data_IF_108732414959
#
_entry.id   IF_108732414959
#
_cell.length_a   1.000
_cell.length_b   1.000
_cell.length_c   1.000
_cell.angle_alpha   90.00
_cell.angle_beta   90.00
_cell.angle_gamma   90.00
#
_symmetry.space_group_name_H-M   'P 1'
#
loop_
_entity.id
_entity.type
_entity.pdbx_description
1 polymer ?
#
# COMPACT_ATOMS: atom_id res chain seq x y z
N UNK A 1 -12.45 -24.73 -3.81
CA UNK A 1 -13.18 -24.01 -2.73
C UNK A 1 -14.30 -23.71 -3.38
N UNK A 2 -15.34 -23.89 -3.37
CA UNK A 2 -16.24 -22.65 -3.47
C UNK A 2 -16.47 -21.26 -3.14
N UNK A 3 -15.48 -20.27 -3.54
CA UNK A 3 -15.74 -18.98 -2.57
C UNK A 3 -17.29 -18.40 -2.98
N UNK A 4 -18.25 -18.14 -1.76
CA UNK A 4 -19.15 -17.39 -2.28
C UNK A 4 -18.76 -15.87 -3.10
N UNK A 5 -19.05 -16.14 -4.28
CA UNK A 5 -18.63 -14.65 -4.62
C UNK A 5 -19.41 -13.72 -4.16
N UNK A 6 -19.00 -12.93 -3.46
CA UNK A 6 -19.47 -11.28 -2.71
C UNK A 6 -20.09 -11.00 -3.55
N UNK A 7 -21.51 -10.97 -3.75
CA UNK A 7 -22.12 -9.63 -4.95
C UNK A 7 -21.83 -8.38 -3.82
N UNK A 8 -20.72 -7.78 -4.61
CA UNK A 8 -20.34 -6.47 -3.95
C UNK A 8 -21.47 -5.09 -5.09
N UNK A 9 -22.58 -5.41 -5.18
CA UNK A 9 -22.78 -4.39 -6.11
C UNK A 9 -22.93 -2.90 -5.70
N UNK A 10 -22.32 -1.88 -6.14
CA UNK A 10 -22.54 -0.47 -5.59
C UNK A 10 -24.84 -0.27 -5.56
N UNK A 11 -24.36 0.65 -3.65
CA UNK A 11 -25.56 1.22 -3.80
C UNK A 11 -26.25 1.89 -4.32
N UNK A 12 -27.65 1.83 -4.26
CA UNK A 12 -28.33 2.30 -5.31
C UNK A 12 -27.84 3.72 -5.50
N UNK A 13 -28.26 4.28 -6.52
CA UNK A 13 -27.80 5.84 -7.19
C UNK A 13 -26.53 6.03 -7.22
N UNK A 14 -25.31 4.71 -6.95
CA UNK A 14 -24.08 4.80 -7.38
C UNK A 14 -23.78 4.21 -8.52
N UNK A 15 -23.26 4.56 -9.05
CA UNK A 15 -22.60 3.87 -10.64
C UNK A 15 -20.77 4.18 -10.34
N UNK A 16 -20.15 2.99 -11.49
CA UNK A 16 -18.87 3.31 -11.70
C UNK A 16 -18.56 3.25 -13.00
N UNK A 17 -17.48 4.37 -13.09
CA UNK A 17 -17.00 4.69 -14.53
C UNK A 17 -15.65 4.95 -14.75
N UNK A 18 -15.22 4.48 -15.97
CA UNK A 18 -13.34 4.49 -15.93
C UNK A 18 -13.52 5.83 -16.25
N UNK A 19 -12.24 6.35 -15.16
CA UNK A 19 -11.57 7.67 -15.46
C UNK A 19 -11.38 8.49 -16.68
N UNK A 20 -10.89 7.33 -17.66
CA UNK A 20 -11.06 8.40 -18.94
C UNK A 20 -12.23 8.75 -19.93
N UNK A 21 -13.41 8.53 -19.15
CA UNK A 21 -14.73 8.51 -19.71
C UNK A 21 -15.12 10.38 -18.82
N UNK A 22 -14.50 10.66 -17.66
CA UNK A 22 -14.79 11.28 -16.84
C UNK A 22 -13.83 12.42 -16.58
N UNK A 23 -12.69 12.36 -17.26
CA UNK A 23 -11.68 13.19 -17.13
C UNK A 23 -12.13 14.47 -16.54
N UNK A 24 -12.81 15.38 -17.32
CA UNK A 24 -13.12 16.71 -17.14
C UNK A 24 -13.98 16.71 -15.22
N UNK A 25 -14.88 15.51 -15.02
CA UNK A 25 -15.11 16.25 -13.70
C UNK A 25 -13.82 15.35 -12.66
N UNK A 26 -12.91 14.53 -13.24
CA UNK A 26 -12.20 14.39 -12.39
C UNK A 26 -10.78 15.58 -12.15
N UNK A 27 -10.72 15.56 -13.26
CA UNK A 27 -9.29 17.05 -12.85
C UNK A 27 -10.12 18.37 -12.24
N UNK A 28 -11.40 18.57 -12.72
CA UNK A 28 -12.27 19.57 -11.70
C UNK A 28 -12.32 18.81 -10.15
N UNK A 29 -12.43 18.08 -9.62
CA UNK A 29 -12.34 17.43 -8.10
C UNK A 29 -10.81 17.57 -7.67
N UNK A 30 -9.91 17.01 -8.67
CA UNK A 30 -8.12 16.62 -8.28
C UNK A 30 -7.70 18.38 -7.70
N UNK A 31 -8.27 19.49 -8.91
CA UNK A 31 -8.35 20.66 -8.71
C UNK A 31 -8.74 21.33 -7.24
N UNK A 32 -9.57 20.83 -6.19
CA UNK A 32 -10.46 21.44 -5.56
C UNK A 32 -10.00 21.16 -4.16
N UNK A 33 -9.24 22.40 -3.70
CA UNK A 33 -8.66 22.25 -2.17
C UNK A 33 -9.17 21.35 -1.32
N UNK A 34 -10.66 21.61 -1.28
CA UNK A 34 -11.73 20.96 -0.22
C UNK A 34 -11.96 19.58 -1.00
N UNK A 35 -11.88 19.18 -1.19
CA UNK A 35 -12.47 17.94 -2.25
C UNK A 35 -11.64 16.66 -1.07
N UNK A 36 -12.25 16.11 -0.24
CA UNK A 36 -11.47 14.91 0.85
C UNK A 36 -10.93 13.81 0.05
N UNK A 37 -11.51 13.58 -1.18
CA UNK A 37 -10.75 12.42 -1.91
C UNK A 37 -9.26 12.68 -2.47
N UNK A 38 -9.46 13.77 -2.83
CA UNK A 38 -7.79 14.48 -3.02
C UNK A 38 -7.16 15.42 -1.87
N UNK A 39 -7.49 14.96 -0.72
CA UNK A 39 -6.64 15.92 0.06
C UNK A 39 -5.38 15.65 0.57
N UNK A 40 -4.79 14.29 0.21
CA UNK A 40 -3.33 14.16 0.04
C UNK A 40 -2.28 14.64 -1.00
N UNK A 41 -3.61 15.34 -1.89
CA UNK A 41 -2.26 15.70 -3.05
C UNK A 41 -1.98 17.24 -2.78
N UNK A 42 -2.43 17.45 -1.73
CA UNK A 42 -1.93 19.27 -1.84
C UNK A 42 -1.17 19.75 -0.14
N UNK A 43 -0.46 18.74 0.39
CA UNK A 43 0.31 18.90 2.00
C UNK A 43 2.04 19.09 1.78
N UNK A 44 2.66 19.81 2.31
CA UNK A 44 3.98 20.28 2.69
C UNK A 44 4.64 19.19 3.54
N UNK A 45 4.08 17.80 3.20
CA UNK A 45 4.81 16.67 3.28
C UNK A 45 5.73 16.24 2.74
N UNK A 46 7.34 16.67 3.29
CA UNK A 46 8.65 17.05 2.28
C UNK A 46 8.86 15.69 1.82
N UNK A 47 8.45 13.93 1.72
CA UNK A 47 8.36 13.00 1.13
C UNK A 47 7.72 11.81 1.09
N UNK A 48 6.74 11.60 0.73
CA UNK A 48 6.21 10.45 0.35
C UNK A 48 6.42 9.90 -0.74
N UNK A 49 7.10 8.78 -0.84
CA UNK A 49 7.54 7.83 -1.68
C UNK A 49 6.62 7.36 -2.88
N UNK A 50 7.14 8.02 -4.14
CA UNK A 50 5.68 8.34 -5.02
C UNK A 50 4.71 9.20 -5.77
N UNK A 51 4.47 10.50 -4.63
CA UNK A 51 4.30 11.55 -4.96
C UNK A 51 3.81 12.35 -6.12
N UNK A 52 5.39 12.41 -6.69
CA UNK A 52 5.31 13.01 -7.76
C UNK A 52 4.45 12.18 -9.54
N UNK A 53 4.60 10.55 -8.79
CA UNK A 53 3.70 9.46 -10.15
C UNK A 53 2.66 9.45 -10.19
N UNK A 54 1.69 9.51 -9.25
CA UNK A 54 0.45 10.44 -9.21
C UNK A 54 -0.62 10.78 -10.53
N UNK A 55 0.56 11.83 -11.12
CA UNK A 55 -0.23 12.61 -12.14
C UNK A 55 0.23 11.58 -13.13
N UNK A 56 0.88 11.01 -13.16
CA UNK A 56 1.06 10.14 -14.87
C UNK A 56 -0.44 9.04 -14.80
N UNK A 57 -1.32 8.55 -13.98
CA UNK A 57 -2.51 7.70 -13.52
C UNK A 57 -2.98 8.50 -14.25
N UNK A 58 -3.52 9.49 -14.50
CA UNK A 58 -4.62 10.32 -14.86
C UNK A 58 -4.10 11.53 -16.31
N UNK A 59 -2.59 11.55 -16.31
CA UNK A 59 -2.55 12.59 -17.37
C UNK A 59 -1.54 11.62 -18.46
N UNK A 60 -1.51 10.39 -18.09
CA UNK A 60 -1.27 9.56 -19.02
C UNK A 60 -2.32 8.42 -19.87
N UNK A 61 -2.26 8.64 -21.48
CA UNK A 61 -3.16 7.91 -21.86
C UNK A 61 -3.28 6.44 -21.75
N UNK A 62 -1.99 5.44 -21.13
CA UNK A 62 -2.16 4.10 -21.30
C UNK A 62 -2.46 3.81 -19.76
N UNK A 63 -2.10 4.90 -18.74
CA UNK A 63 -2.49 4.31 -17.47
C UNK A 63 -3.90 5.27 -16.74
N UNK A 64 -4.41 6.10 -17.48
CA UNK A 64 -5.99 6.41 -16.87
C UNK A 64 -7.12 5.60 -17.12
N UNK A 65 -6.94 4.71 -18.15
CA UNK A 65 -7.94 3.63 -18.16
C UNK A 65 -7.74 2.22 -17.03
N UNK A 66 -7.29 2.51 -16.19
CA UNK A 66 -7.06 1.51 -15.36
C UNK A 66 -7.59 2.34 -13.97
N UNK A 67 -8.36 3.36 -14.01
CA UNK A 67 -8.31 4.32 -12.72
C UNK A 67 -9.95 3.94 -12.78
N UNK A 68 -10.52 4.03 -11.24
CA UNK A 68 -11.84 4.02 -11.22
C UNK A 68 -12.39 5.01 -10.44
N UNK A 69 -13.71 5.65 -10.63
CA UNK A 69 -14.60 6.30 -10.07
C UNK A 69 -15.68 5.92 -9.87
N UNK A 70 -16.24 6.26 -8.24
CA UNK A 70 -17.67 6.00 -8.07
C UNK A 70 -18.48 7.27 -8.16
N UNK A 71 -19.46 7.57 -8.83
CA UNK A 71 -20.64 8.47 -9.10
C UNK A 71 -21.59 8.58 -9.10
N UNK A 72 -22.39 9.51 -8.16
CA UNK A 72 -23.32 9.71 -7.64
C UNK A 72 -24.22 10.09 -8.70
N UNK A 73 -25.14 9.06 -9.13
CA UNK A 73 -26.29 9.69 -10.59
C UNK A 73 -27.03 10.73 -10.65
N UNK A 74 -27.31 11.14 -9.42
CA UNK A 74 -28.28 12.08 -8.95
C UNK A 74 -27.63 13.57 -9.07
N UNK A 75 -26.69 13.44 -8.39
CA UNK A 75 -25.41 14.70 -8.41
C UNK A 75 -24.19 14.77 -9.30
N UNK A 76 -24.03 13.58 -10.06
CA UNK A 76 -22.91 14.19 -10.58
C UNK A 76 -21.12 14.10 -10.38
N UNK A 77 -21.93 13.95 -8.76
CA UNK A 77 -20.53 13.78 -7.89
C UNK A 77 -19.77 12.95 -7.87
N UNK A 78 -18.14 13.24 -7.94
CA UNK A 78 -17.45 12.16 -7.51
C UNK A 78 -17.47 11.28 -6.02
N UNK A 79 -17.93 10.10 -5.65
CA UNK A 79 -18.09 9.83 -4.09
C UNK A 79 -16.77 8.71 -3.62
N UNK A 80 -16.62 8.48 -4.84
CA UNK A 80 -15.17 7.46 -4.16
C UNK A 80 -14.13 7.52 -5.65
N UNK A 81 -13.23 6.85 -5.50
CA UNK A 81 -11.88 6.44 -6.42
C UNK A 81 -11.13 5.81 -6.17
N UNK A 82 -10.50 4.84 -7.02
CA UNK A 82 -9.71 3.77 -6.82
C UNK A 82 -8.22 4.10 -7.49
N UNK A 83 -7.14 3.73 -7.65
CA UNK A 83 -6.43 4.17 -8.66
C UNK A 83 -5.06 2.43 -8.69
N UNK A 84 -4.84 2.55 -10.10
CA UNK A 84 -4.24 1.20 -10.12
C UNK A 84 -3.24 1.51 -10.95
N UNK A 85 -1.92 0.64 -11.10
CA UNK A 85 -1.09 0.36 -11.78
C UNK A 85 -0.73 -0.81 -12.70
N UNK A 86 -1.22 -0.74 -13.91
CA UNK A 86 -0.58 -1.89 -14.56
C UNK A 86 1.07 -2.01 -14.27
N UNK A 87 1.72 -3.41 -13.84
CA UNK A 87 2.76 -3.84 -14.52
C UNK A 87 3.49 -5.01 -15.14
N UNK A 88 4.27 -5.27 -15.78
CA UNK A 88 5.12 -6.37 -15.72
C UNK A 88 6.02 -7.03 -15.01
N UNK A 89 5.76 -8.03 -14.76
CA UNK A 89 6.41 -9.27 -14.09
C UNK A 89 6.86 -10.52 -14.86
N UNK A 90 8.34 -10.24 -14.87
CA UNK A 90 9.31 -11.23 -15.98
C UNK A 90 8.95 -12.49 -14.79
N UNK A 91 9.17 -12.72 -13.69
CA UNK A 91 8.78 -14.23 -12.89
C UNK A 91 7.34 -14.80 -13.03
N UNK A 92 6.44 -13.77 -12.90
CA UNK A 92 5.23 -13.78 -13.22
C UNK A 92 4.87 -14.59 -15.02
N UNK A 93 5.34 -13.84 -15.84
CA UNK A 93 5.71 -14.17 -17.42
C UNK A 93 6.21 -16.05 -17.33
N UNK A 94 7.30 -15.74 -16.71
CA UNK A 94 7.86 -17.18 -16.53
C UNK A 94 7.13 -18.29 -16.15
N UNK A 95 5.90 -17.87 -14.94
CA UNK A 95 5.39 -19.06 -14.26
C UNK A 95 3.82 -19.31 -15.16
N UNK A 96 3.67 -18.29 -16.16
CA UNK A 96 2.40 -18.46 -16.81
C UNK A 96 2.83 -19.51 -17.94
N UNK A 97 4.13 -18.87 -18.30
CA UNK A 97 4.42 -19.90 -19.84
C UNK A 97 4.33 -21.06 -19.38
N UNK A 98 5.41 -21.64 -18.09
CA UNK A 98 5.25 -23.07 -17.58
C UNK A 98 3.83 -23.32 -17.59
N UNK A 99 3.00 -22.97 -16.89
CA UNK A 99 1.66 -23.34 -16.95
C UNK A 99 0.52 -23.79 -18.13
N UNK A 100 1.07 -23.03 -19.19
CA UNK A 100 0.60 -22.91 -20.46
C UNK A 100 1.34 -24.58 -21.43
N UNK A 101 2.52 -24.62 -20.69
CA UNK A 101 2.92 -26.14 -21.80
C UNK A 101 2.68 -27.70 -21.26
N UNK A 102 2.26 -28.43 -22.22
CA UNK A 102 1.50 -29.42 -22.18
C UNK A 102 2.46 -30.32 -21.22
N UNK A 103 1.94 -30.66 -20.04
CA UNK A 103 2.11 -32.00 -19.29
C UNK A 103 1.65 -33.03 -19.32
N UNK A 104 2.35 -34.14 -19.27
CA UNK A 104 1.79 -35.69 -19.56
C UNK A 104 0.58 -35.67 -18.61
N UNK A 105 1.03 -35.02 -16.94
CA UNK A 105 -0.35 -34.91 -16.18
C UNK A 105 -1.22 -33.89 -16.09
N UNK A 106 -2.24 -34.21 -16.75
CA UNK A 106 -3.05 -33.25 -17.21
C UNK A 106 -3.85 -32.27 -16.61
N UNK A 107 -3.16 -31.39 -15.65
CA UNK A 107 -3.67 -30.33 -14.63
C UNK A 107 -2.56 -29.48 -14.35
N UNK A 108 -2.03 -27.89 -15.21
CA UNK A 108 -1.35 -27.36 -14.93
C UNK A 108 -1.49 -26.96 -13.14
N UNK A 109 -0.38 -26.13 -12.19
CA UNK A 109 -1.37 -25.74 -10.98
C UNK A 109 -1.89 -24.81 -10.84
N UNK A 110 -3.08 -24.08 -9.86
CA UNK A 110 -3.15 -22.91 -10.46
C UNK A 110 -2.29 -22.34 -10.42
N UNK A 111 -2.57 -20.64 -10.75
CA UNK A 111 -1.61 -19.46 -10.47
C UNK A 111 -1.50 -19.15 -9.08
N UNK A 112 -2.59 -19.41 -8.03
CA UNK A 112 -2.74 -19.21 -6.50
C UNK A 112 -1.35 -20.26 -5.92
N UNK A 113 -1.34 -21.23 -6.56
CA UNK A 113 -0.27 -22.23 -6.20
C UNK A 113 1.01 -21.67 -6.36
N UNK A 114 1.47 -21.13 -6.86
CA UNK A 114 2.54 -20.88 -7.70
C UNK A 114 3.45 -18.93 -7.03
N UNK A 115 2.51 -18.90 -6.73
CA UNK A 115 2.67 -17.51 -5.64
C UNK A 115 4.21 -16.89 -5.11
N UNK A 116 4.51 -18.46 -4.43
CA UNK A 116 5.81 -18.27 -3.95
C UNK A 116 7.00 -18.05 -4.75
N UNK A 117 6.51 -18.89 -6.04
CA UNK A 117 7.55 -18.59 -7.35
C UNK A 117 8.25 -17.48 -7.90
N UNK A 118 6.95 -16.61 -7.59
CA UNK A 118 6.91 -15.43 -8.52
C UNK A 118 7.21 -13.60 -7.44
N UNK A 119 5.61 -13.96 -6.58
CA UNK A 119 5.48 -12.91 -5.87
C UNK A 119 6.14 -12.40 -4.72
N UNK A 120 6.58 -13.12 -4.35
CA UNK A 120 7.95 -13.07 -2.69
C UNK A 120 8.95 -12.61 -3.80
N UNK A 121 10.11 -13.01 -4.21
CA UNK A 121 11.08 -12.11 -4.82
C UNK A 121 10.99 -11.00 -6.28
N UNK A 122 9.42 -11.33 -6.68
CA UNK A 122 9.37 -10.15 -7.58
C UNK A 122 8.72 -8.76 -7.39
N UNK A 123 7.63 -8.82 -6.06
CA UNK A 123 7.32 -7.46 -5.36
C UNK A 123 8.23 -6.74 -4.83
N UNK A 124 8.46 -5.40 -4.77
CA UNK A 124 9.35 -4.84 -4.23
C UNK A 124 9.13 -4.61 -2.93
N UNK A 125 10.30 -4.04 -2.07
CA UNK A 125 10.27 -4.01 -0.37
C UNK A 125 9.39 -2.52 -0.27
N UNK A 126 9.56 -1.47 -1.06
CA UNK A 126 8.92 -0.15 -0.91
C UNK A 126 7.61 -0.28 -1.60
N UNK A 127 7.02 -1.24 -1.39
CA UNK A 127 5.38 -0.94 -1.56
C UNK A 127 4.61 -0.31 -2.56
N UNK A 128 3.52 0.18 -2.42
CA UNK A 128 3.20 1.34 -3.72
C UNK A 128 3.95 2.06 -3.91
N UNK A 129 5.32 2.69 -3.47
CA UNK A 129 5.71 3.95 -4.27
C UNK A 129 6.48 3.95 -4.89
N UNK A 130 7.21 2.30 -4.87
CA UNK A 130 8.14 1.52 -6.04
C UNK A 130 7.61 0.62 -7.12
N UNK A 131 5.89 -0.01 -6.32
CA UNK A 131 5.39 -0.31 -7.56
C UNK A 131 4.21 0.80 -8.83
N UNK A 132 4.27 1.82 -8.20
CA UNK A 132 3.76 2.79 -8.93
C UNK A 132 4.97 3.30 -9.74
N UNK A 133 6.09 3.34 -9.38
CA UNK A 133 7.15 3.42 -10.05
C UNK A 133 7.87 2.80 -11.36
N UNK A 134 7.50 1.71 -11.10
CA UNK A 134 7.56 0.73 -12.19
C UNK A 134 6.87 0.72 -12.97
N UNK A 135 5.92 0.88 -12.99
CA UNK A 135 4.29 0.35 -13.71
C UNK A 135 4.64 1.96 -14.12
N UNK A 136 4.59 3.06 -13.75
CA UNK A 136 4.64 4.23 -14.77
C UNK A 136 5.79 4.40 -15.33
N UNK A 137 6.94 4.01 -15.09
CA UNK A 137 8.11 3.45 -16.36
C UNK A 137 8.14 2.48 -17.30
N UNK A 138 7.62 1.46 -17.03
CA UNK A 138 7.42 0.88 -17.78
C UNK A 138 6.13 1.07 -19.17
N UNK A 139 5.21 2.32 -18.46
CA UNK A 139 4.40 2.52 -19.34
C UNK A 139 5.31 3.54 -20.43
N UNK A 140 5.94 4.38 -19.89
CA UNK A 140 7.56 5.14 -20.55
C UNK A 140 8.32 4.23 -21.25
N UNK A 141 8.33 3.14 -21.06
CA UNK A 141 9.23 2.37 -21.90
C UNK A 141 8.42 2.09 -23.00
N UNK A 142 7.25 1.73 -23.06
CA UNK A 142 6.51 1.40 -24.23
C UNK A 142 5.74 2.95 -25.11
N UNK A 143 6.04 3.70 -24.67
CA UNK A 143 5.88 5.24 -25.60
C UNK A 143 6.87 5.52 -26.13
N UNK A 144 8.25 4.86 -25.89
CA UNK A 144 9.52 5.67 -25.48
C UNK A 144 9.62 6.65 -25.38
N UNK A 145 9.21 7.27 -24.09
CA UNK A 145 9.45 8.01 -23.22
C UNK A 145 10.81 8.17 -22.28
N UNK A 146 11.14 9.05 -22.13
CA UNK A 146 12.09 8.92 -21.15
C UNK A 146 11.78 9.22 -19.86
N UNK A 147 12.37 9.04 -18.64
CA UNK A 147 12.25 9.20 -17.46
C UNK A 147 12.58 10.62 -16.88
N UNK A 148 11.22 11.46 -16.45
CA UNK A 148 11.50 12.46 -16.25
C UNK A 148 12.25 12.98 -14.81
N UNK A 149 12.59 13.91 -14.91
CA UNK A 149 13.78 14.28 -13.99
C UNK A 149 13.12 15.65 -12.27
N UNK A 150 11.39 15.57 -12.90
CA UNK A 150 10.47 16.15 -11.82
C UNK A 150 9.92 14.72 -11.25
N UNK A 151 10.53 14.03 -11.44
CA UNK A 151 10.01 12.24 -10.64
C UNK A 151 11.35 12.38 -9.72
N UNK A 152 12.42 12.48 -9.84
CA UNK A 152 13.12 12.15 -8.74
C UNK A 152 13.62 13.33 -7.19
N UNK A 153 14.09 13.18 -6.68
CA UNK A 153 15.10 11.90 -6.25
C UNK A 153 14.62 10.46 -6.27
N UNK A 154 14.78 9.00 -6.27
CA UNK A 154 14.41 8.12 -6.85
C UNK A 154 14.81 7.11 -5.30
N UNK A 155 14.33 6.60 -4.58
CA UNK A 155 15.23 5.72 -3.27
C UNK A 155 16.02 4.84 -4.27
N UNK A 156 17.22 4.22 -3.40
CA UNK A 156 18.04 3.23 -3.85
C UNK A 156 17.33 1.86 -4.72
N UNK A 157 16.11 1.19 -4.31
CA UNK A 157 15.42 0.47 -4.54
C UNK A 157 14.62 0.80 -6.10
N UNK A 158 14.16 2.15 -6.46
CA UNK A 158 13.35 2.56 -7.46
C UNK A 158 14.76 2.51 -8.18
N UNK A 159 15.75 2.75 -8.08
CA UNK A 159 17.14 3.23 -8.97
C UNK A 159 17.15 1.66 -9.40
N UNK A 160 17.60 0.57 -8.91
CA UNK A 160 17.73 -0.82 -9.16
C UNK A 160 16.72 -1.02 -10.04
N UNK A 161 15.42 -0.79 -10.04
CA UNK A 161 14.19 -1.07 -10.75
C UNK A 161 14.63 -0.56 -11.90
N UNK A 162 14.54 0.56 -11.87
CA UNK A 162 14.98 1.34 -13.77
C UNK A 162 16.51 1.01 -14.21
N UNK A 163 17.29 0.23 -13.70
CA UNK A 163 18.35 -0.48 -14.36
C UNK A 163 17.70 -1.53 -14.73
N UNK A 164 16.87 -2.31 -14.30
CA UNK A 164 16.00 -3.36 -14.92
C UNK A 164 15.22 -3.88 -14.91
N UNK A 165 13.99 -4.17 -14.54
CA UNK A 165 12.46 -4.42 -14.47
C UNK A 165 11.94 -3.02 -15.26
N UNK A 166 11.98 -1.90 -14.46
CA UNK A 166 11.15 -0.96 -14.65
C UNK A 166 11.48 0.11 -15.59
N UNK A 167 12.45 -0.64 -16.46
CA UNK A 167 12.83 -0.17 -18.30
C UNK A 167 12.51 -0.91 -19.06
N UNK A 168 11.38 -1.91 -18.74
CA UNK A 168 11.34 -3.16 -19.62
C UNK A 168 9.73 -2.78 -20.57
N UNK A 169 9.99 -2.78 -21.93
CA UNK A 169 8.69 -2.25 -22.58
C UNK A 169 7.76 -3.23 -22.59
N UNK A 170 7.97 -4.24 -21.82
CA UNK A 170 6.72 -5.47 -21.95
C UNK A 170 5.62 -4.94 -21.42
N UNK A 171 4.70 -5.70 -22.16
CA UNK A 171 2.77 -5.67 -22.12
C UNK A 171 2.90 -6.25 -20.19
N UNK A 172 1.85 -5.43 -19.84
CA UNK A 172 1.74 -5.58 -18.22
C UNK A 172 0.95 -7.21 -18.26
N UNK A 173 1.28 -7.72 -17.49
CA UNK A 173 0.92 -9.17 -17.29
C UNK A 173 -0.20 -9.30 -15.77
N UNK A 174 0.21 -7.70 -14.83
CA UNK A 174 -0.40 -7.87 -13.46
C UNK A 174 -0.76 -6.64 -12.98
N UNK A 175 -1.77 -6.37 -12.52
CA UNK A 175 -2.29 -4.78 -11.69
C UNK A 175 -2.06 -4.92 -10.42
N UNK A 176 -1.35 -3.62 -9.91
CA UNK A 176 -1.15 -3.26 -8.96
C UNK A 176 -2.78 -2.38 -8.14
N UNK A 177 -3.27 -2.66 -7.02
CA UNK A 177 -4.01 -1.55 -6.22
C UNK A 177 -3.47 -0.81 -5.33
N UNK A 178 -3.37 0.43 -5.43
CA UNK A 178 -2.52 1.65 -5.37
C UNK A 178 -3.39 2.19 -4.21
N UNK A 179 -4.91 2.53 -4.54
CA UNK A 179 -5.26 3.15 -3.06
C UNK A 179 -6.84 3.09 -3.65
N UNK A 180 -7.47 3.49 -2.45
CA UNK A 180 -9.06 3.54 -2.40
C UNK A 180 -9.15 4.46 -1.75
N UNK A 181 -10.08 5.41 -2.42
CA UNK A 181 -10.96 6.87 -0.86
C UNK A 181 -12.18 6.47 -1.35
N UNK A 182 -13.16 6.79 0.03
CA UNK A 182 -14.13 6.80 -0.27
C UNK A 182 -14.70 7.90 0.74
N UNK A 183 -15.93 8.59 0.12
CA UNK A 183 -16.06 10.04 0.73
C UNK A 183 -16.69 10.00 2.40
N UNK A 184 -16.56 10.71 3.49
CA UNK A 184 -17.12 10.46 4.17
C UNK A 184 -18.22 9.96 4.68
N UNK A 185 -19.25 10.53 4.08
CA UNK A 185 -20.65 10.07 4.32
C UNK A 185 -21.31 9.00 3.46
N UNK A 186 -20.39 8.52 2.29
CA UNK A 186 -20.58 6.92 1.64
C UNK A 186 -19.90 5.93 2.52
N UNK A 187 -19.20 5.86 2.94
CA UNK A 187 -18.52 4.93 4.27
C UNK A 187 -19.40 3.99 4.90
N UNK A 188 -18.86 2.75 4.98
CA UNK A 188 -19.52 1.78 5.84
C UNK A 188 -20.99 1.40 4.78
N UNK A 189 -20.92 1.51 3.43
CA UNK A 189 -22.09 1.16 2.51
C UNK A 189 -21.78 0.30 1.55
N UNK A 190 -20.47 -0.37 1.82
CA UNK A 190 -19.97 -1.57 0.54
C UNK A 190 -19.29 -0.76 -0.56
N UNK A 191 -18.77 0.46 -0.63
CA UNK A 191 -18.92 1.41 -1.75
C UNK A 191 -16.96 0.48 -1.95
N UNK A 192 -16.31 1.01 -0.82
CA UNK A 192 -14.54 0.13 -0.94
C UNK A 192 -14.41 -1.74 -1.27
N UNK A 193 -15.83 -2.21 -1.07
CA UNK A 193 -15.65 -3.83 -1.20
C UNK A 193 -16.22 -3.57 -2.73
N UNK A 194 -17.36 -2.85 -3.29
CA UNK A 194 -17.22 -2.74 -4.25
C UNK A 194 -15.94 -2.04 -5.26
N UNK A 195 -14.87 -1.39 -4.78
CA UNK A 195 -14.07 -0.89 -5.68
C UNK A 195 -12.94 -2.13 -5.28
N UNK A 196 -12.59 -2.69 -4.46
CA UNK A 196 -11.87 -3.99 -4.43
C UNK A 196 -11.97 -4.91 -5.37
N UNK A 197 -13.39 -5.21 -5.65
CA UNK A 197 -14.11 -6.31 -6.74
C UNK A 197 -13.91 -5.64 -7.76
N UNK A 198 -13.76 -4.44 -8.05
CA UNK A 198 -13.77 -3.73 -9.24
C UNK A 198 -11.58 -4.26 -9.89
N UNK A 199 -11.21 -3.93 -8.72
CA UNK A 199 -9.73 -4.70 -9.48
C UNK A 199 -9.70 -5.70 -10.43
N UNK A 200 -10.37 -6.66 -9.71
CA UNK A 200 -10.64 -7.70 -10.86
C UNK A 200 -10.82 -7.61 -11.69
N UNK A 201 -12.04 -6.74 -11.86
CA UNK A 201 -13.19 -6.77 -12.76
C UNK A 201 -12.19 -6.13 -14.46
N UNK A 202 -11.36 -4.90 -13.96
CA UNK A 202 -9.79 -3.80 -14.32
C UNK A 202 -9.12 -4.94 -15.07
N UNK A 203 -8.53 -5.73 -14.00
CA UNK A 203 -7.64 -7.10 -14.52
C UNK A 203 -8.17 -7.61 -15.95
N UNK A 204 -9.28 -8.37 -15.51
CA UNK A 204 -10.00 -9.43 -16.36
C UNK A 204 -10.28 -8.35 -17.81
N UNK A 205 -10.60 -7.43 -17.60
CA UNK A 205 -10.87 -6.50 -18.93
C UNK A 205 -9.73 -6.25 -19.70
N UNK A 206 -8.63 -6.27 -18.89
CA UNK A 206 -6.88 -6.02 -19.45
C UNK A 206 -6.19 -7.20 -19.87
N UNK A 207 -6.33 -8.30 -19.52
CA UNK A 207 -6.29 -9.87 -19.90
C UNK A 207 -5.07 -10.14 -18.37
N UNK A 208 -5.04 -8.94 -17.44
CA UNK A 208 -3.70 -9.37 -16.12
C UNK A 208 -4.48 -10.96 -15.74
N UNK A 209 -2.86 -11.40 -15.31
CA UNK A 209 -3.18 -12.63 -14.59
C UNK A 209 -3.78 -12.48 -13.05
N UNK A 210 -3.54 -11.13 -12.43
CA UNK A 210 -3.39 -11.31 -10.78
C UNK A 210 -3.52 -9.65 -10.67
N UNK A 211 -4.23 -9.04 -9.74
CA UNK A 211 -4.54 -8.06 -8.99
C UNK A 211 -3.54 -8.39 -7.38
N UNK A 212 -2.53 -7.54 -7.51
CA UNK A 212 -1.66 -7.29 -6.28
C UNK A 212 -2.00 -6.32 -5.50
N UNK A 213 -1.93 -5.96 -4.02
CA UNK A 213 -2.58 -4.82 -3.34
C UNK A 213 -1.20 -4.91 -1.81
N UNK A 214 -0.55 -3.87 -2.17
CA UNK A 214 0.06 -3.49 -0.70
C UNK A 214 -0.83 -2.91 0.48
N UNK A 215 -0.91 -3.90 1.34
CA UNK A 215 -2.27 -3.54 2.74
C UNK A 215 -1.94 -3.05 3.66
N UNK A 216 -1.95 -1.52 3.90
CA UNK A 216 -1.62 -0.65 5.03
C UNK A 216 -2.52 -1.21 5.71
N UNK A 217 -1.96 -1.53 6.98
CA UNK A 217 -2.36 -1.75 8.53
C UNK A 217 -3.22 -0.18 9.50
N UNK A 218 -4.64 -0.47 8.70
CA UNK A 218 -5.21 0.59 9.00
C UNK A 218 -5.41 0.74 11.10
N UNK A 219 -5.24 -0.53 11.46
CA UNK A 219 -5.33 -0.53 13.31
C UNK A 219 -4.18 -0.42 13.89
N UNK A 220 -2.97 -0.51 12.99
CA UNK A 220 -1.77 -0.76 13.73
C UNK A 220 -1.78 0.62 14.67
N UNK A 221 -1.62 1.82 14.29
CA UNK A 221 -1.57 3.16 15.47
C UNK A 221 -2.02 3.11 16.39
N UNK A 222 -3.02 2.17 16.66
CA UNK A 222 -3.36 1.84 17.93
C UNK A 222 -3.23 0.78 18.93
N UNK A 223 -1.93 0.26 18.54
CA UNK A 223 -1.42 -0.45 19.00
C UNK A 223 -0.17 -0.65 19.16
N UNK A 224 0.39 0.63 19.36
CA UNK A 224 1.43 0.97 19.05
C UNK A 224 2.49 0.46 19.65
N UNK A 225 2.21 -0.62 21.17
CA UNK A 225 3.05 -1.53 21.74
C UNK A 225 3.92 -3.01 21.18
N UNK A 226 3.14 -3.26 19.93
CA UNK A 226 3.36 -4.34 19.08
C UNK A 226 4.37 -4.29 18.18
N UNK A 227 5.81 -4.93 17.56
CA UNK A 227 6.32 -4.76 16.17
C UNK A 227 5.06 -4.80 15.28
N UNK A 228 5.97 -3.97 14.01
CA UNK A 228 5.07 -4.68 12.14
C UNK A 228 4.76 -6.12 12.80
N UNK A 229 6.04 -6.90 12.94
CA UNK A 229 5.83 -7.97 12.26
C UNK A 229 5.10 -9.01 13.49
N UNK A 230 4.91 -8.35 14.59
CA UNK A 230 3.65 -9.21 15.57
C UNK A 230 2.51 -8.97 15.36
N UNK A 231 2.17 -7.34 14.67
CA UNK A 231 0.88 -6.91 14.76
C UNK A 231 0.20 -7.57 13.96
N UNK A 232 0.75 -7.90 12.06
CA UNK A 232 0.03 -8.31 11.17
C UNK A 232 -0.37 -9.91 11.49
N UNK A 233 0.50 -10.79 12.32
CA UNK A 233 -0.03 -11.87 13.11
C UNK A 233 -0.55 -12.56 13.65
N UNK A 234 -1.34 -10.80 14.47
CA UNK A 234 -2.39 -11.08 15.18
C UNK A 234 -3.76 -11.28 14.90
N UNK A 235 -4.77 -12.02 15.40
CA UNK A 235 -6.20 -12.77 14.98
C UNK A 235 -7.09 -11.31 15.92
N UNK A 236 -8.65 -11.65 15.63
CA UNK A 236 -9.69 -11.01 15.81
C UNK A 236 -9.89 -12.10 17.40
N UNK A 237 -9.86 -13.43 17.29
CA UNK A 237 -10.11 -13.98 18.24
C UNK A 237 -9.08 -14.40 19.23
N UNK A 238 -8.20 -13.55 19.29
CA UNK A 238 -6.81 -14.21 20.12
C UNK A 238 -5.55 -12.87 19.68
N UNK A 239 -5.64 -11.16 20.39
CA UNK A 239 -4.72 -10.65 19.93
C UNK A 239 -3.60 -10.69 21.13
N UNK A 240 -2.62 -10.55 20.27
CA UNK A 240 -1.06 -10.76 21.16
C UNK A 240 -0.48 -12.34 20.80
N UNK A 241 -0.94 -12.85 20.56
CA UNK A 241 0.04 -14.41 19.89
C UNK A 241 0.21 -14.09 18.87
N UNK A 242 1.76 -14.32 18.64
CA UNK A 242 2.99 -13.97 17.25
C UNK A 242 2.92 -15.45 16.90
N UNK A 243 2.10 -16.70 17.18
CA UNK A 243 2.84 -17.94 16.62
C UNK A 243 1.88 -18.18 15.52
N UNK A 244 1.10 -17.10 14.66
CA UNK A 244 0.27 -17.16 13.92
C UNK A 244 0.89 -16.37 12.73
N UNK A 245 1.12 -17.51 11.38
CA UNK A 245 1.59 -16.16 9.81
C UNK A 245 0.12 -16.44 9.26
N UNK A 246 -0.19 -15.31 8.59
CA UNK A 246 -1.50 -14.89 7.32
C UNK A 246 -0.43 -15.39 6.16
N UNK A 247 0.59 -15.42 6.35
CA UNK A 247 1.46 -15.46 4.90
C UNK A 247 1.38 -16.44 4.19
N UNK A 248 1.63 -17.50 2.88
CA UNK A 248 1.07 -18.35 1.84
C UNK A 248 2.00 -19.43 2.60
N UNK A 249 1.21 -20.56 3.22
CA UNK A 249 2.09 -21.75 3.44
C UNK A 249 1.38 -22.20 5.01
N UNK A 250 0.75 -21.13 5.58
CA UNK A 250 -0.34 -21.24 6.81
C UNK A 250 -1.65 -21.60 6.15
N UNK A 251 -2.23 -22.78 6.89
CA UNK A 251 -3.33 -23.30 5.98
C UNK A 251 -4.67 -22.12 7.47
N UNK A 252 -5.14 -22.03 6.72
CA UNK A 252 -6.33 -21.07 7.25
C UNK A 252 -7.06 -21.87 8.11
N UNK A 253 -6.14 -21.59 9.71
CA UNK A 253 -6.81 -22.13 10.76
C UNK A 253 -8.42 -21.85 10.96
N UNK A 254 -8.71 -22.45 11.38
CA UNK A 254 -10.67 -22.47 12.03
C UNK A 254 -10.64 -23.02 13.18
N UNK A 255 -11.21 -21.80 13.74
CA UNK A 255 -11.42 -22.18 15.23
C UNK A 255 -13.29 -22.18 15.39
N UNK A 256 -13.38 -22.83 16.28
CA UNK A 256 -15.21 -23.47 16.44
C UNK A 256 -16.29 -23.21 14.92
N UNK A 257 -15.01 -24.67 14.26
CA UNK A 257 -16.01 -24.44 12.87
C UNK A 257 -15.89 -22.78 11.98
N UNK A 258 -15.37 -21.65 12.45
CA UNK A 258 -15.35 -20.31 11.43
C UNK A 258 -13.43 -20.43 11.01
N UNK A 259 -13.52 -19.97 9.84
CA UNK A 259 -12.67 -19.57 9.40
C UNK A 259 -11.34 -18.46 10.64
N UNK A 260 -10.25 -18.31 11.16
CA UNK A 260 -9.80 -17.67 11.78
C UNK A 260 -9.41 -16.36 10.98
N UNK A 261 -9.53 -15.01 11.42
CA UNK A 261 -9.28 -13.81 10.87
C UNK A 261 -8.63 -12.84 11.35
N UNK A 262 -7.42 -12.29 10.73
CA UNK A 262 -6.51 -10.97 10.67
C UNK A 262 -7.25 -9.73 11.96
N UNK A 263 -6.36 -9.78 12.91
CA UNK A 263 -7.15 -8.01 13.47
C UNK A 263 -7.31 -7.57 12.91
N UNK A 264 -6.22 -6.93 12.08
CA UNK A 264 -6.70 -5.69 11.02
C UNK A 264 -8.11 -5.40 10.37
N UNK A 265 -8.66 -4.72 10.05
CA UNK A 265 -10.04 -4.49 9.30
C UNK A 265 -9.35 -4.63 8.35
N UNK A 266 -8.65 -3.74 7.76
CA UNK A 266 -8.07 -3.33 6.30
C UNK A 266 -7.87 -4.72 5.32
N UNK A 267 -6.87 -5.61 6.40
CA UNK A 267 -6.42 -7.26 5.91
C UNK A 267 -7.12 -7.93 6.12
N UNK A 268 -8.15 -7.96 7.16
CA UNK A 268 -9.56 -8.90 7.06
C UNK A 268 -10.31 -8.80 5.86
N UNK A 269 -10.66 -7.46 5.33
CA UNK A 269 -11.48 -7.72 3.93
C UNK A 269 -10.66 -7.73 2.57
N UNK A 270 -9.22 -7.81 2.61
CA UNK A 270 -9.36 -8.62 1.88
C UNK A 270 -9.16 -10.10 1.60
N UNK A 271 -8.70 -10.63 2.57
CA UNK A 271 -8.96 -12.10 3.19
C UNK A 271 -10.38 -12.71 2.64
N UNK A 272 -11.58 -11.82 3.36
CA UNK A 272 -12.97 -12.38 3.11
C UNK A 272 -12.93 -12.30 1.41
N UNK A 273 -12.01 -11.26 0.84
CA UNK A 273 -12.13 -11.33 -0.91
C UNK A 273 -11.43 -12.42 -1.00
N UNK A 274 -10.83 -13.32 -0.42
CA UNK A 274 -10.02 -14.68 -1.30
C UNK A 274 -9.03 -13.93 -1.48
N UNK A 275 -8.24 -13.08 -0.96
CA UNK A 275 -6.88 -12.88 -1.37
C UNK A 275 -6.02 -13.79 -0.93
N UNK A 276 -4.44 -14.04 -0.80
CA UNK A 276 -3.37 -14.15 -0.54
C UNK A 276 -2.58 -13.60 -0.01
N UNK A 277 -2.22 -13.37 1.53
CA UNK A 277 -1.03 -13.06 1.97
C UNK A 277 0.43 -13.61 1.58
N UNK A 278 1.38 -12.44 1.05
CA UNK A 278 2.50 -13.12 0.30
C UNK A 278 3.74 -12.55 0.93
N UNK A 279 4.25 -11.50 1.57
CA UNK A 279 4.76 -11.13 2.34
C UNK A 279 5.01 -9.84 2.34
N UNK A 280 5.59 -9.40 3.93
CA UNK A 280 5.73 -7.89 4.09
C UNK A 280 6.36 -6.91 3.55
N UNK A 281 6.23 -5.82 3.27
CA UNK A 281 7.17 -5.03 2.31
C UNK A 281 7.48 -3.95 3.85
N UNK A 282 9.06 -3.56 3.81
CA UNK A 282 9.07 -3.08 5.14
C UNK A 282 8.92 -1.96 5.55
N UNK A 283 9.06 -1.04 3.79
CA UNK A 283 9.63 0.40 3.57
C UNK A 283 8.69 1.14 2.56
N UNK A 284 7.28 1.06 3.07
CA UNK A 284 5.58 2.10 1.71
C UNK A 284 5.97 2.67 2.49
N UNK A 285 5.97 3.05 3.74
CA UNK A 285 6.03 4.59 3.99
C UNK A 285 6.44 5.40 4.62
N UNK A 286 7.66 6.42 4.18
CA UNK A 286 8.62 6.92 4.99
C UNK A 286 7.45 8.54 5.16
N UNK A 287 7.79 9.19 6.86
CA UNK A 287 7.37 10.61 6.90
C UNK A 287 8.57 10.85 7.75
N UNK A 288 8.93 11.79 7.01
CA UNK A 288 10.40 12.89 7.13
C UNK A 288 8.99 14.41 7.37
N UNK A 289 9.98 14.44 8.86
CA UNK A 289 9.37 15.98 9.39
C UNK A 289 10.75 16.49 9.82
N UNK A 290 11.04 17.80 10.13
CA UNK A 290 11.78 18.15 11.23
C UNK A 290 11.72 17.85 12.50
N UNK A 291 12.80 17.28 13.22
CA UNK A 291 12.88 17.24 14.45
C UNK A 291 11.88 18.18 15.49
N UNK A 292 12.04 19.17 15.15
CA UNK A 292 11.32 20.19 16.37
C UNK A 292 9.60 19.91 15.92
N UNK A 293 9.35 19.67 14.71
CA UNK A 293 8.02 19.41 14.77
C UNK A 293 7.52 17.56 15.26
N UNK A 294 8.69 16.75 15.22
CA UNK A 294 7.83 15.58 16.03
C UNK A 294 7.66 15.84 17.48
N UNK A 295 9.00 16.53 18.30
CA UNK A 295 9.31 16.87 19.42
C UNK A 295 8.01 17.09 20.34
N UNK A 296 7.34 17.86 19.65
CA UNK A 296 6.01 17.92 20.92
C UNK A 296 4.92 16.98 20.55
N UNK A 297 4.49 15.91 19.66
CA UNK A 297 3.51 15.29 19.67
C UNK A 297 4.35 13.92 20.50
N UNK A 298 5.60 13.63 20.39
CA UNK A 298 6.51 12.71 21.76
C UNK A 298 6.21 13.25 22.97
N UNK A 299 6.53 14.59 23.48
CA UNK A 299 6.66 14.97 24.49
C UNK A 299 4.98 14.92 24.82
N UNK A 300 4.51 15.25 24.15
CA UNK A 300 2.30 15.01 24.58
C UNK A 300 2.19 13.89 25.05
N UNK A 301 3.03 12.75 24.38
CA UNK A 301 2.56 11.01 24.86
C UNK A 301 3.33 10.99 25.64
N UNK A 302 4.56 11.15 25.78
CA UNK A 302 5.56 11.18 27.24
C UNK A 302 5.09 12.18 28.84
N UNK A 303 3.78 12.62 28.58
CA UNK A 303 3.76 13.18 29.55
C UNK A 303 3.35 12.54 30.99
N UNK A 304 4.06 11.59 31.34
CA UNK A 304 4.23 11.29 32.63
C UNK A 304 5.68 11.87 32.79
N UNK A 305 6.46 12.14 32.12
CA UNK A 305 7.59 12.52 32.22
C UNK A 305 7.82 14.09 33.17
N UNK A 306 8.94 14.54 33.96
CA UNK A 306 8.38 15.51 34.64
C UNK A 306 8.41 16.44 34.64
N UNK A 307 8.04 18.05 35.00
CA UNK A 307 8.00 19.25 34.10
C UNK A 307 9.25 20.08 33.90
N UNK A 308 10.36 19.71 34.14
CA UNK A 308 11.39 20.23 33.71
C UNK A 308 12.43 19.97 32.69
N UNK A 309 11.78 19.61 31.67
CA UNK A 309 12.85 19.55 30.57
C UNK A 309 12.45 20.04 29.46
N UNK A 310 12.83 21.75 29.85
CA UNK A 310 12.41 22.82 29.05
C UNK A 310 13.17 22.39 27.32
N UNK A 311 14.67 22.10 27.30
CA UNK A 311 15.54 22.75 26.33
C UNK A 311 17.23 21.83 25.92
N UNK A 312 16.68 20.76 26.61
CA UNK A 312 18.53 20.41 26.05
C UNK A 312 18.22 19.05 24.87
N UNK A 313 17.64 18.68 24.16
CA UNK A 313 17.47 17.22 23.54
C UNK A 313 18.78 16.95 22.39
N UNK A 314 19.20 17.96 22.21
CA UNK A 314 20.09 17.96 21.41
C UNK A 314 21.68 17.78 22.01
N UNK A 315 21.59 18.52 23.06
CA UNK A 315 23.03 18.76 23.68
C UNK A 315 23.22 17.67 24.81
N UNK A 316 22.38 16.69 25.02
CA UNK A 316 22.59 15.72 26.51
C UNK A 316 22.64 14.50 25.70
N UNK A 317 22.96 14.18 24.88
CA UNK A 317 23.38 12.77 23.97
C UNK A 317 23.47 13.01 22.84
N UNK A 318 24.56 13.15 21.87
CA UNK A 318 25.15 13.30 20.95
C UNK A 318 25.06 11.97 19.66
N UNK A 319 25.21 11.20 20.68
CA UNK A 319 25.33 9.90 19.68
C UNK A 319 24.44 9.43 19.33
N UNK A 320 22.87 9.84 19.95
CA UNK A 320 21.59 10.07 19.22
C UNK A 320 21.41 10.15 17.76
N UNK A 321 21.96 11.12 17.68
CA UNK A 321 21.75 12.14 16.54
C UNK A 321 23.15 11.57 15.16
N UNK A 322 23.37 10.52 15.27
CA UNK A 322 24.20 9.86 14.18
C UNK A 322 23.82 9.50 13.22
N UNK A 323 24.11 9.69 11.86
CA UNK A 323 23.05 9.18 10.70
C UNK A 323 22.90 7.75 10.41
N UNK A 324 22.10 7.71 10.19
CA UNK A 324 20.79 6.15 10.01
C UNK A 324 20.69 5.51 11.61
N UNK A 325 21.41 6.27 12.40
CA UNK A 325 20.64 5.86 14.19
C UNK A 325 19.29 5.65 14.26
N UNK A 326 18.83 4.71 15.34
CA UNK A 326 17.43 4.47 14.84
C UNK A 326 17.02 5.35 16.78
N UNK A 327 16.94 6.54 16.97
CA UNK A 327 16.08 7.22 17.52
C UNK A 327 14.88 6.38 18.17
N UNK A 328 15.24 5.22 19.36
CA UNK A 328 14.30 5.23 19.89
C UNK A 328 13.70 6.78 20.92
N UNK A 329 11.91 6.75 20.88
CA UNK A 329 11.54 7.47 21.44
C UNK A 329 12.27 7.80 23.20
N UNK A 330 11.96 6.45 23.43
CA UNK A 330 12.41 6.47 25.00
C UNK A 330 13.71 6.65 25.72
N UNK A 331 15.06 6.93 24.70
CA UNK A 331 15.99 7.76 24.67
C UNK A 331 16.31 8.99 25.06
N UNK A 332 14.94 9.64 24.49
CA UNK A 332 15.16 11.48 24.02
C UNK A 332 14.84 12.33 25.56
N UNK A 333 14.28 11.25 27.16
CA UNK A 333 14.67 11.74 28.31
C UNK A 333 14.29 10.72 29.60
N UNK A 334 15.19 10.43 30.51
CA UNK A 334 16.01 9.49 31.10
C UNK A 334 14.54 8.86 31.62
N UNK A 335 13.28 8.18 31.20
CA UNK A 335 12.30 7.37 31.74
C UNK A 335 11.78 6.41 30.36
N UNK A 336 12.01 5.30 31.24
CA UNK A 336 10.88 3.99 31.07
C UNK A 336 9.98 4.28 30.16
N UNK A 337 9.85 3.52 29.05
CA UNK A 337 8.39 3.67 28.42
C UNK A 337 7.27 2.98 28.88
N UNK A 338 5.98 4.01 29.08
CA UNK A 338 5.18 3.66 28.64
C UNK A 338 4.76 2.94 27.84
N UNK A 339 3.74 1.70 27.84
CA UNK A 339 3.22 0.46 26.64
C UNK A 339 3.44 1.21 25.29
N UNK A 340 3.02 2.59 25.28
CA UNK A 340 2.27 3.31 23.80
C UNK A 340 3.40 3.69 23.41
N UNK A 341 4.94 3.55 22.64
CA UNK A 341 5.81 4.11 21.98
C UNK A 341 6.52 3.49 21.36
N UNK A 342 7.13 2.47 20.92
CA UNK A 342 8.19 1.44 20.82
C UNK A 342 8.45 1.53 18.93
N UNK A 343 8.24 2.75 18.28
CA UNK A 343 8.19 3.01 16.73
C UNK A 343 9.69 3.59 17.13
N UNK A 344 10.70 3.39 16.69
CA UNK A 344 12.20 3.49 15.91
C UNK A 344 12.02 5.07 15.28
N UNK A 345 12.58 6.34 15.22
CA UNK A 345 12.29 7.12 14.19
C UNK A 345 13.98 6.90 13.74
N UNK A 346 13.98 6.78 12.12
CA UNK A 346 15.47 6.97 11.58
C UNK A 346 15.63 8.39 11.43
N UNK A 347 17.23 8.82 12.47
CA UNK A 347 17.41 10.39 11.94
C UNK A 347 18.34 10.55 10.74
N UNK A 348 17.78 11.54 9.99
CA UNK A 348 18.70 12.07 8.43
C UNK A 348 19.32 12.82 8.83
N UNK A 349 20.65 13.11 9.33
CA UNK A 349 21.54 13.92 9.83
C UNK A 349 21.50 15.08 8.86
N UNK A 350 21.80 14.34 7.81
CA UNK A 350 22.21 15.82 6.56
C UNK A 350 21.03 16.56 6.29
N UNK A 351 19.79 16.25 6.47
CA UNK A 351 18.71 17.10 6.55
C UNK A 351 18.22 17.54 7.91
N UNK A 352 17.98 17.00 8.83
CA UNK A 352 18.03 17.42 10.04
C UNK A 352 16.54 17.06 10.61
N UNK A 353 16.45 15.70 10.12
CA UNK A 353 14.74 15.16 9.43
C UNK A 353 14.45 13.97 10.56
N UNK A 354 13.37 13.41 11.32
CA UNK A 354 13.24 11.94 11.44
C UNK A 354 12.72 11.63 10.65
N UNK A 355 12.74 10.77 10.77
CA UNK A 355 12.02 9.54 9.80
C UNK A 355 11.46 8.55 10.32
N UNK A 356 9.99 8.79 10.30
CA UNK A 356 8.85 7.48 10.72
C UNK A 356 8.40 6.77 9.52
N UNK A 357 8.88 5.30 9.76
CA UNK A 357 8.95 4.38 8.54
C UNK A 357 7.76 3.26 9.27
N UNK A 358 7.14 2.72 7.89
CA UNK A 358 5.82 1.64 8.12
C UNK A 358 6.18 0.85 6.93
N UNK A 359 5.34 -0.26 7.02
CA UNK A 359 5.27 -1.12 6.06
C UNK A 359 3.92 -1.29 5.36
N UNK A 360 3.99 -2.36 4.55
CA UNK A 360 2.45 -3.08 4.16
C UNK A 360 2.48 -4.49 4.20
N UNK A 361 1.52 -5.44 4.02
CA UNK A 361 1.54 -6.68 3.51
C UNK A 361 0.88 -7.01 1.82
N UNK A 362 2.23 -7.14 1.31
CA UNK A 362 1.45 -7.84 0.03
C UNK A 362 0.57 -8.73 0.13
N UNK A 363 -0.48 -8.49 -0.57
CA UNK A 363 -1.51 -9.04 -1.19
C UNK A 363 -2.03 -9.70 -2.20
N UNK A 364 -2.37 -10.84 -2.77
CA UNK A 364 -2.91 -11.26 -4.10
C UNK A 364 -4.59 -11.93 -4.16
N UNK A 365 -5.07 -11.03 -5.45
CA UNK A 365 -6.33 -11.60 -5.82
C UNK A 365 -5.76 -12.37 -6.90
N UNK A 366 -6.49 -13.49 -6.96
CA UNK A 366 -6.85 -14.32 -8.08
C UNK A 366 -7.81 -13.65 -9.09
N UNK A 367 -7.54 -13.27 -10.10
CA UNK A 367 -8.36 -12.60 -11.20
C UNK A 367 -9.63 -13.80 -11.95
N UNK A 368 -9.32 -15.06 -11.80
CA UNK A 368 -10.04 -16.23 -12.06
C UNK A 368 -10.96 -17.02 -11.47
#
# INVERSE_FOLDING_TARGET
MNGREIDTALPAGLLFFHAADKVTAWHKALNDPNNELFAWTYTDLVSLVGIPMWRELHLDAELIKYQRLVIHEGTGEIVALAYCVPFFCPRLAAVLARSAAPNNNNTPPPLDQLVSDWATPALPDGGWGTLLFRGVMQAFARQGKPPQARHAPWTEEQARELAGVASLPDPPNALCGIFVAVKHEYRRQGVSEALLVNFKAIARQNRLAVTAVPVHLTKRRQYLDGSFDEYYRWSKGNPYRPEMSWLQGDRRRWENGEPMMPLDPWLRKHFELGAQLVKVAPRTLDISLPAATWLPFMREKYKNAGENSQNTIFDENPDLWQEGTLVDGSKLDGVRPGPEFPVKLRWDAARELLVYEDGDIWVLHSVY
#
